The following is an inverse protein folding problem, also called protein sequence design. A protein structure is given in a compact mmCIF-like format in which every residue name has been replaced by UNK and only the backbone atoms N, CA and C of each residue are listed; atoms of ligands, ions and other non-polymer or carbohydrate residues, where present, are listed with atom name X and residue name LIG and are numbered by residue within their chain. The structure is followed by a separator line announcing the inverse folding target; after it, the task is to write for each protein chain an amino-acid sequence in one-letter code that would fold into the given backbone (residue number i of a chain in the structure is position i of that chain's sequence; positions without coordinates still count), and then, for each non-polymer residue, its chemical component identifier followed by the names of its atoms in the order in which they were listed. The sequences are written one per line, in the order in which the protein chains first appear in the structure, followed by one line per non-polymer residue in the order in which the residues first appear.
data_IF_250141368100
#
_entry.id   IF_250141368100
#
_cell.length_a   1.000
_cell.length_b   1.000
_cell.length_c   1.000
_cell.angle_alpha   90.00
_cell.angle_beta   90.00
_cell.angle_gamma   90.00
#
_symmetry.space_group_name_H-M   'P 1'
#
loop_
_entity.id
_entity.type
_entity.pdbx_description
1 polymer ?
#
# COMPACT_ATOMS: atom_id res chain seq x y z
N UNK A 1 -76.73 2.29 22.81
CA UNK A 1 -75.37 1.39 22.54
C UNK A 1 -74.31 1.94 23.54
N UNK A 2 -73.94 1.87 24.83
CA UNK A 2 -73.45 2.74 25.06
C UNK A 2 -71.77 2.45 25.10
N UNK A 3 -70.30 3.32 24.38
CA UNK A 3 -69.48 3.04 24.68
C UNK A 3 -68.58 4.61 24.64
N UNK A 4 -68.29 4.75 25.98
CA UNK A 4 -67.83 6.37 26.10
C UNK A 4 -66.32 6.15 25.88
N UNK A 5 -65.87 7.07 24.56
CA UNK A 5 -64.88 8.13 24.96
C UNK A 5 -64.55 8.99 26.05
N UNK A 6 -63.74 8.10 27.45
CA UNK A 6 -63.54 9.05 28.07
C UNK A 6 -62.23 8.92 28.15
N UNK A 7 -61.99 10.63 28.75
CA UNK A 7 -60.30 10.74 28.95
C UNK A 7 -58.79 10.99 27.82
N UNK A 8 -59.18 11.92 26.99
CA UNK A 8 -58.23 12.47 26.31
C UNK A 8 -57.16 13.34 27.47
N UNK A 9 -56.00 12.57 27.94
CA UNK A 9 -55.16 13.15 28.71
C UNK A 9 -54.34 14.22 27.88
N UNK A 10 -54.27 14.90 27.34
CA UNK A 10 -53.48 15.81 26.99
C UNK A 10 -52.96 15.99 28.07
N UNK A 11 -51.41 15.46 28.15
CA UNK A 11 -50.47 15.79 29.50
C UNK A 11 -50.02 16.77 28.80
N UNK A 12 -50.02 18.03 28.43
CA UNK A 12 -49.54 19.49 28.45
C UNK A 12 -50.02 20.33 29.76
N UNK A 13 -49.81 20.26 30.69
CA UNK A 13 -49.69 20.76 32.15
C UNK A 13 -48.67 21.85 31.98
N UNK A 14 -49.49 23.06 30.93
CA UNK A 14 -48.25 24.65 31.12
C UNK A 14 -48.22 24.91 32.70
N UNK A 15 -47.05 25.46 32.94
CA UNK A 15 -46.59 25.57 34.31
C UNK A 15 -45.63 24.74 35.26
N UNK A 16 -44.61 24.47 34.61
CA UNK A 16 -43.44 24.41 35.28
C UNK A 16 -42.47 23.52 34.55
N UNK A 17 -41.88 23.94 33.77
CA UNK A 17 -40.75 23.83 33.32
C UNK A 17 -39.47 23.90 34.00
N UNK A 18 -39.09 23.26 34.83
CA UNK A 18 -37.89 23.76 36.43
C UNK A 18 -36.84 23.69 34.98
N UNK A 19 -36.32 25.48 35.41
CA UNK A 19 -34.83 25.57 34.61
C UNK A 19 -33.89 24.49 34.32
N UNK A 20 -33.90 23.20 35.58
CA UNK A 20 -33.11 21.86 34.76
C UNK A 20 -33.93 20.73 33.87
N UNK A 21 -35.35 21.19 33.09
CA UNK A 21 -35.78 20.43 32.28
C UNK A 21 -35.17 20.97 30.92
N UNK A 22 -35.35 22.51 30.94
CA UNK A 22 -34.82 23.22 29.61
C UNK A 22 -33.22 23.09 29.61
N UNK A 23 -32.54 22.62 30.35
CA UNK A 23 -31.05 22.29 30.55
C UNK A 23 -30.76 21.43 30.22
N UNK A 24 -31.65 20.34 30.67
CA UNK A 24 -31.22 18.76 29.88
C UNK A 24 -31.69 19.04 28.46
N UNK A 25 -32.39 19.41 27.91
CA UNK A 25 -32.77 19.57 26.54
C UNK A 25 -31.69 20.39 25.62
N UNK A 26 -31.66 21.14 26.43
CA UNK A 26 -30.21 21.88 25.35
C UNK A 26 -29.26 20.80 25.14
N UNK A 27 -28.52 20.28 26.37
CA UNK A 27 -27.19 19.85 26.55
C UNK A 27 -27.76 18.62 25.55
N UNK A 28 -29.16 17.63 25.21
CA UNK A 28 -28.90 16.56 24.72
C UNK A 28 -29.37 16.60 23.56
N UNK A 29 -30.02 18.39 22.81
CA UNK A 29 -29.07 18.81 21.58
C UNK A 29 -28.16 18.97 21.35
N UNK A 30 -27.19 19.62 22.07
CA UNK A 30 -26.36 19.67 22.12
C UNK A 30 -25.21 18.23 21.69
N UNK A 31 -25.48 17.33 22.55
CA UNK A 31 -24.97 16.29 22.65
C UNK A 31 -25.13 15.16 21.50
N UNK A 32 -26.38 15.26 20.74
CA UNK A 32 -26.99 15.05 19.50
C UNK A 32 -25.68 15.64 18.52
N UNK A 33 -25.88 16.92 18.03
CA UNK A 33 -24.83 17.83 17.42
C UNK A 33 -23.69 17.18 17.46
N UNK A 34 -22.97 17.26 18.40
CA UNK A 34 -21.90 16.14 18.80
C UNK A 34 -21.18 14.88 17.73
N UNK A 35 -22.45 14.15 18.74
CA UNK A 35 -21.81 12.74 17.98
C UNK A 35 -22.08 12.45 16.73
N UNK A 36 -23.03 13.65 15.92
CA UNK A 36 -23.09 13.90 14.64
C UNK A 36 -22.33 13.84 13.79
N UNK A 37 -21.11 14.79 14.45
CA UNK A 37 -19.66 15.40 13.85
C UNK A 37 -18.72 14.72 14.25
N UNK A 38 -18.86 13.46 14.72
CA UNK A 38 -17.63 13.36 15.65
C UNK A 38 -18.07 11.09 14.48
N UNK A 39 -19.16 10.96 14.28
CA UNK A 39 -19.17 10.21 13.50
C UNK A 39 -19.54 10.65 11.97
N UNK A 40 -19.41 11.90 11.50
CA UNK A 40 -19.52 11.96 10.28
C UNK A 40 -17.28 12.15 10.03
N UNK A 41 -16.44 12.08 10.98
CA UNK A 41 -15.58 12.47 10.53
C UNK A 41 -14.88 11.22 10.78
N UNK A 42 -14.54 9.88 10.04
CA UNK A 42 -13.85 8.85 10.41
C UNK A 42 -12.12 9.24 10.65
N UNK A 43 -11.96 9.53 12.34
CA UNK A 43 -10.66 9.88 12.50
C UNK A 43 -10.38 8.32 12.54
N UNK A 44 -10.73 7.31 12.56
CA UNK A 44 -10.19 5.88 12.60
C UNK A 44 -9.43 5.19 10.76
N UNK A 45 -9.89 6.00 9.82
CA UNK A 45 -9.63 6.11 8.37
C UNK A 45 -7.75 6.07 8.53
N UNK A 46 -7.25 7.09 8.84
CA UNK A 46 -5.71 7.40 8.56
C UNK A 46 -5.38 6.51 9.21
N UNK A 47 -5.60 5.97 10.48
CA UNK A 47 -5.14 4.88 11.12
C UNK A 47 -4.95 3.58 10.26
N UNK A 48 -5.79 3.05 10.17
CA UNK A 48 -6.19 1.95 9.35
C UNK A 48 -5.61 1.97 8.31
N UNK A 49 -5.57 2.80 7.29
CA UNK A 49 -4.72 2.91 5.91
C UNK A 49 -2.77 2.85 6.76
N UNK A 50 -2.86 3.44 7.46
CA UNK A 50 -1.20 3.46 7.60
C UNK A 50 -0.99 1.92 8.31
N UNK A 51 -1.82 1.83 9.14
CA UNK A 51 -1.45 0.21 9.79
C UNK A 51 -1.37 -1.43 8.25
N UNK A 52 -2.54 -1.36 7.38
CA UNK A 52 -2.27 -1.75 6.39
C UNK A 52 -1.00 -1.61 5.18
N UNK A 53 -0.71 -0.39 5.16
CA UNK A 53 0.79 0.11 4.27
C UNK A 53 1.53 -0.65 5.21
N UNK A 54 1.80 -0.43 6.61
CA UNK A 54 2.91 -1.01 7.28
C UNK A 54 2.82 -2.48 7.24
N UNK A 55 1.90 -3.37 7.29
CA UNK A 55 2.19 -4.74 7.39
C UNK A 55 2.50 -4.99 5.85
N UNK A 56 2.18 -4.18 4.70
CA UNK A 56 2.24 -4.68 3.63
C UNK A 56 4.21 -4.55 3.22
N UNK A 57 4.33 -3.34 3.74
CA UNK A 57 5.82 -3.36 4.47
C UNK A 57 6.82 -4.31 4.57
N UNK A 58 6.45 -4.97 5.30
CA UNK A 58 6.45 -5.67 6.41
C UNK A 58 6.65 -7.49 5.71
N UNK A 59 5.44 -7.37 4.69
CA UNK A 59 5.77 -8.39 3.92
C UNK A 59 6.72 -8.57 2.74
N UNK A 60 6.59 -7.21 1.96
CA UNK A 60 7.57 -6.83 0.94
C UNK A 60 8.89 -7.03 0.94
N UNK A 61 9.33 -6.66 2.34
CA UNK A 61 10.64 -6.53 3.08
C UNK A 61 11.18 -8.60 3.11
N UNK A 62 10.07 -9.28 3.43
CA UNK A 62 10.54 -10.74 3.57
C UNK A 62 10.51 -10.83 2.02
N UNK A 63 9.87 -10.73 1.08
CA UNK A 63 10.25 -11.05 -0.24
C UNK A 63 11.17 -9.99 -0.73
N UNK A 64 12.25 -9.66 -0.13
CA UNK A 64 13.72 -9.02 -0.19
C UNK A 64 13.16 -7.90 -1.68
N UNK A 65 12.41 -6.95 -1.02
CA UNK A 65 11.44 -5.81 -1.61
C UNK A 65 11.66 -5.05 -0.69
N UNK A 66 12.46 -4.05 -0.16
CA UNK A 66 12.74 -2.93 0.73
C UNK A 66 12.26 -1.56 -0.01
N UNK A 67 11.16 -1.69 0.76
CA UNK A 67 10.06 0.06 0.67
C UNK A 67 10.32 0.93 1.41
N UNK A 68 11.01 2.25 1.48
CA UNK A 68 11.14 3.08 2.45
C UNK A 68 10.11 4.26 2.89
N UNK A 69 9.30 4.32 1.86
CA UNK A 69 8.09 5.56 1.85
C UNK A 69 6.44 4.54 1.55
N UNK A 70 5.69 4.69 2.47
CA UNK A 70 4.10 4.15 2.70
C UNK A 70 3.59 4.84 1.50
N UNK A 71 3.24 5.51 1.21
CA UNK A 71 3.25 6.23 -0.47
C UNK A 71 3.46 5.39 -1.74
N UNK A 72 4.87 4.67 -1.46
CA UNK A 72 5.88 4.10 -2.27
C UNK A 72 4.82 2.81 -2.79
N UNK A 73 4.36 2.45 -1.66
CA UNK A 73 3.37 0.81 -1.61
C UNK A 73 1.98 0.70 -1.96
N UNK A 74 1.49 1.90 -2.26
CA UNK A 74 0.40 2.18 -2.78
C UNK A 74 0.83 2.66 -4.14
N UNK A 75 1.82 3.39 -4.53
CA UNK A 75 1.63 3.89 -5.85
C UNK A 75 1.82 2.43 -6.88
N UNK A 76 2.82 1.72 -6.23
CA UNK A 76 3.18 0.39 -6.91
C UNK A 76 2.28 -0.85 -7.55
N UNK A 77 0.88 -0.35 -6.69
CA UNK A 77 -0.23 -1.24 -6.88
C UNK A 77 -0.67 -0.77 -8.15
N UNK A 78 -0.73 0.33 -8.56
CA UNK A 78 -0.86 1.56 -9.55
C UNK A 78 0.04 1.26 -11.04
N UNK A 79 1.31 0.38 -10.72
CA UNK A 79 1.89 0.57 -11.50
C UNK A 79 1.83 0.20 -13.15
N UNK A 80 1.75 0.83 -14.17
CA UNK A 80 1.78 0.45 -15.67
C UNK A 80 2.75 -0.19 -16.43
N UNK A 81 3.82 0.69 -16.28
CA UNK A 81 4.82 0.71 -16.43
C UNK A 81 6.06 0.34 -15.77
N UNK A 82 7.03 -0.54 -16.00
CA UNK A 82 8.52 -0.96 -14.88
C UNK A 82 9.54 -0.30 -16.50
N UNK A 83 10.00 0.39 -15.92
CA UNK A 83 11.44 0.62 -16.31
C UNK A 83 12.66 -0.01 -16.00
N UNK A 84 13.27 -1.15 -16.20
CA UNK A 84 14.38 -2.01 -15.92
C UNK A 84 15.82 -1.42 -16.43
N UNK A 85 17.19 -1.15 -15.40
CA UNK A 85 17.66 -1.55 -16.25
C UNK A 85 18.60 -2.72 -16.90
N UNK A 86 19.59 -2.74 -17.56
CA UNK A 86 20.04 -4.08 -18.13
C UNK A 86 20.62 -4.71 -17.55
N UNK A 87 22.23 -3.69 -16.97
CA UNK A 87 22.81 -4.52 -16.39
C UNK A 87 23.27 -4.56 -15.02
N UNK A 88 23.21 -5.58 -14.28
CA UNK A 88 22.94 -5.76 -13.11
C UNK A 88 21.95 -5.66 -12.20
N UNK A 89 21.07 -5.38 -13.10
CA UNK A 89 19.32 -5.93 -12.98
C UNK A 89 18.88 -7.44 -13.51
N UNK A 90 18.70 -7.29 -15.35
CA UNK A 90 18.08 -7.93 -16.01
C UNK A 90 19.17 -9.30 -16.07
N UNK A 91 20.86 -8.50 -16.34
CA UNK A 91 21.57 -9.36 -16.30
C UNK A 91 21.90 -10.00 -14.88
N UNK A 92 23.19 -11.12 -15.31
CA UNK A 92 23.69 -11.79 -14.00
C UNK A 92 24.82 -10.54 -13.32
N UNK A 93 25.50 -9.70 -14.18
CA UNK A 93 26.48 -8.67 -14.38
C UNK A 93 27.84 -9.99 -14.14
N UNK A 94 27.83 -10.95 -15.05
CA UNK A 94 28.74 -12.22 -15.46
C UNK A 94 28.64 -11.75 -16.67
N UNK A 95 30.03 -11.28 -17.44
CA UNK A 95 29.90 -11.13 -18.55
C UNK A 95 30.95 -12.58 -19.11
N UNK A 96 30.62 -13.44 -20.20
CA UNK A 96 31.26 -14.73 -20.26
C UNK A 96 31.25 -14.13 -22.05
N UNK A 97 32.50 -14.84 -22.08
CA UNK A 97 32.59 -14.99 -24.36
C UNK A 97 32.09 -16.40 -24.43
N UNK A 98 30.57 -16.11 -25.30
CA UNK A 98 30.05 -17.36 -25.82
C UNK A 98 30.59 -17.81 -27.15
N UNK A 99 31.24 -17.00 -27.95
CA UNK A 99 31.56 -17.07 -28.80
C UNK A 99 32.78 -16.38 -29.44
N UNK A 100 33.73 -17.10 -30.38
CA UNK A 100 34.54 -16.34 -30.57
C UNK A 100 35.10 -16.78 -32.36
N UNK A 101 35.77 -15.46 -33.03
CA UNK A 101 35.84 -15.90 -34.56
C UNK A 101 37.39 -16.32 -34.80
N UNK A 102 37.65 -16.72 -35.19
CA UNK A 102 39.56 -16.85 -35.84
C UNK A 102 39.58 -16.83 -37.20
N UNK A 103 40.00 -15.86 -38.04
CA UNK A 103 39.63 -16.22 -39.53
C UNK A 103 38.45 -15.98 -39.84
N UNK A 104 37.82 -17.12 -40.52
CA UNK A 104 36.50 -17.58 -41.23
C UNK A 104 35.81 -18.37 -40.21
N UNK A 105 36.13 -19.41 -39.23
CA UNK A 105 35.83 -20.36 -38.75
C UNK A 105 35.19 -19.59 -37.29
N UNK A 106 34.17 -19.88 -37.29
CA UNK A 106 33.19 -19.47 -35.87
C UNK A 106 32.83 -20.92 -35.02
N UNK A 107 33.72 -20.55 -34.05
CA UNK A 107 33.43 -21.85 -32.90
C UNK A 107 32.67 -21.38 -31.85
N UNK A 108 31.71 -22.00 -31.51
CA UNK A 108 30.27 -22.31 -30.80
C UNK A 108 30.61 -23.29 -29.69
N UNK A 109 31.21 -22.92 -28.84
CA UNK A 109 31.43 -23.95 -27.74
C UNK A 109 31.37 -25.15 -27.40
N UNK A 110 32.38 -25.93 -26.58
CA UNK A 110 33.21 -25.95 -25.27
C UNK A 110 34.10 -25.43 -25.35
N UNK A 111 34.85 -24.18 -24.59
CA UNK A 111 36.70 -24.62 -24.15
C UNK A 111 37.01 -25.86 -23.66
N UNK A 112 37.56 -27.13 -24.73
CA UNK A 112 38.30 -28.08 -24.30
C UNK A 112 39.42 -26.79 -24.19
N UNK A 113 40.39 -27.47 -22.62
CA UNK A 113 40.84 -26.91 -22.45
C UNK A 113 42.84 -26.79 -23.15
N UNK A 114 42.89 -27.44 -24.46
CA UNK A 114 43.81 -27.35 -25.63
C UNK A 114 43.31 -25.70 -25.95
N UNK A 115 43.66 -24.57 -25.54
CA UNK A 115 44.04 -23.33 -26.01
C UNK A 115 45.35 -23.32 -26.96
N UNK A 116 45.13 -23.09 -28.24
CA UNK A 116 46.58 -23.13 -29.22
C UNK A 116 47.45 -22.24 -28.43
N UNK A 117 49.15 -22.25 -28.04
CA UNK A 117 49.87 -21.39 -27.69
C UNK A 117 49.80 -20.24 -28.30
N UNK A 118 49.54 -19.60 -29.70
CA UNK A 118 49.29 -18.44 -30.53
C UNK A 118 48.09 -17.37 -30.19
N UNK A 119 46.91 -18.53 -29.55
CA UNK A 119 46.41 -17.79 -29.36
C UNK A 119 46.71 -17.37 -27.63
N UNK A 120 47.35 -17.96 -26.87
CA UNK A 120 47.53 -17.69 -25.80
C UNK A 120 48.76 -16.36 -25.48
N UNK A 121 49.54 -16.49 -26.44
CA UNK A 121 50.07 -15.34 -26.43
C UNK A 121 49.83 -13.72 -26.83
N UNK A 122 48.48 -13.67 -27.88
CA UNK A 122 47.71 -13.13 -28.05
C UNK A 122 47.37 -11.96 -26.81
N UNK A 123 46.79 -13.05 -26.05
CA UNK A 123 46.49 -12.58 -24.74
C UNK A 123 47.49 -12.05 -23.47
N UNK A 124 48.54 -12.43 -24.14
CA UNK A 124 49.68 -11.60 -23.12
C UNK A 124 50.71 -10.43 -23.82
N UNK A 125 50.11 -10.08 -24.96
CA UNK A 125 50.59 -8.79 -25.75
C UNK A 125 49.40 -7.79 -25.28
N UNK A 126 48.27 -8.14 -24.60
CA UNK A 126 47.12 -6.68 -24.44
C UNK A 126 47.85 -6.19 -23.17
#
# INVERSE_FOLDING_TARGET
GNSQEDKGHKKFRGSKTDINDVLNSVVSIVAAAVTIVVVAIPEGLPLAVTLTLAYSMKRMMADNAMVRKLSACETMGSATVICTDKTGTLTLNQMRVTKFCLGIENFTEIFSNAMAPKVLELFHQG
#
